data_IF_506438711510
#
_entry.id   IF_506438711510
#
_cell.length_a   1.000
_cell.length_b   1.000
_cell.length_c   1.000
_cell.angle_alpha   90.00
_cell.angle_beta   90.00
_cell.angle_gamma   90.00
#
_symmetry.space_group_name_H-M   'P 1'
#
loop_
_entity.id
_entity.type
_entity.pdbx_description
1 polymer ?
#
# COMPACT_ATOMS: atom_id res chain seq x y z
N UNK A 1 11.84 -2.22 -3.88
CA UNK A 1 11.24 -1.29 -2.74
C UNK A 1 10.55 -2.51 -2.23
N UNK A 2 9.07 -2.39 -3.04
CA UNK A 2 7.84 -3.44 -2.50
C UNK A 2 8.63 -5.21 -1.85
N UNK A 3 9.18 -5.46 -2.87
CA UNK A 3 10.06 -7.03 -2.79
C UNK A 3 10.79 -6.52 -1.52
N UNK A 4 11.73 -6.01 -0.85
CA UNK A 4 12.72 -5.61 0.18
C UNK A 4 12.00 -5.33 1.34
N UNK A 5 10.76 -4.98 1.17
CA UNK A 5 9.60 -4.80 2.34
C UNK A 5 9.28 -6.16 2.26
N UNK A 6 8.63 -6.49 1.62
CA UNK A 6 8.41 -8.29 1.82
C UNK A 6 9.22 -9.24 2.17
N UNK A 7 10.53 -8.82 1.87
CA UNK A 7 11.68 -9.84 2.61
C UNK A 7 12.02 -9.85 3.70
N UNK A 8 11.87 -8.26 4.37
CA UNK A 8 12.34 -7.81 5.77
C UNK A 8 11.39 -8.32 6.79
N UNK A 9 9.70 -8.98 6.37
CA UNK A 9 9.03 -9.06 7.03
C UNK A 9 8.78 -10.55 7.49
N UNK A 10 9.39 -11.20 5.84
CA UNK A 10 9.44 -12.39 5.81
C UNK A 10 10.82 -13.13 6.30
N UNK A 11 11.81 -12.68 6.60
CA UNK A 11 12.58 -12.97 7.01
C UNK A 11 13.50 -12.47 8.45
N UNK A 12 12.32 -11.88 9.44
CA UNK A 12 12.41 -11.21 10.13
C UNK A 12 11.67 -11.11 11.61
N UNK A 13 11.64 -11.26 12.82
CA UNK A 13 10.77 -11.18 13.51
C UNK A 13 9.65 -10.34 13.67
N UNK A 14 9.86 -9.06 12.73
CA UNK A 14 9.13 -7.87 12.11
C UNK A 14 7.37 -8.24 11.86
N UNK A 15 7.60 -9.77 11.23
CA UNK A 15 6.13 -10.23 11.12
C UNK A 15 5.32 -10.76 11.87
N UNK A 16 5.84 -11.03 12.81
CA UNK A 16 4.90 -11.29 14.29
C UNK A 16 4.69 -10.20 15.03
N UNK A 17 6.02 -8.86 15.51
CA UNK A 17 6.03 -8.02 16.05
C UNK A 17 4.65 -6.63 16.24
N UNK A 18 5.03 -6.50 14.68
CA UNK A 18 4.61 -5.43 13.77
C UNK A 18 2.90 -5.61 14.06
N UNK A 19 2.26 -6.47 13.99
CA UNK A 19 0.41 -6.96 14.28
C UNK A 19 0.46 -6.38 15.55
N UNK A 20 1.59 -7.46 16.30
CA UNK A 20 1.36 -7.32 18.02
C UNK A 20 1.05 -5.87 18.36
N UNK A 21 2.11 -5.10 18.39
CA UNK A 21 2.31 -3.86 18.27
C UNK A 21 0.77 -2.84 17.88
N UNK A 22 0.63 -2.96 16.45
CA UNK A 22 -0.33 -2.60 15.88
C UNK A 22 -1.74 -2.84 16.49
N UNK A 23 -2.39 -4.15 17.45
CA UNK A 23 -3.35 -4.38 18.39
C UNK A 23 -3.15 -3.52 19.35
N UNK A 24 -1.93 -2.71 19.88
CA UNK A 24 -2.13 -2.21 21.28
C UNK A 24 -2.15 -0.64 20.99
N UNK A 25 -1.97 -0.10 19.66
CA UNK A 25 -2.22 1.63 19.15
C UNK A 25 -3.44 1.66 19.48
N UNK A 26 -4.94 1.32 19.34
CA UNK A 26 -6.34 1.81 20.19
C UNK A 26 -6.24 1.72 21.09
N UNK A 27 -5.51 1.46 22.07
CA UNK A 27 -5.42 1.90 23.80
C UNK A 27 -3.87 2.41 24.28
N UNK A 28 -3.48 2.41 23.51
CA UNK A 28 -1.96 3.05 23.66
C UNK A 28 -1.87 4.23 22.79
N UNK A 29 -1.73 5.55 23.19
CA UNK A 29 -1.84 6.40 22.43
C UNK A 29 -0.01 7.40 22.73
N UNK A 30 0.29 6.86 23.35
CA UNK A 30 1.81 7.30 23.52
C UNK A 30 2.86 6.10 22.48
N UNK A 31 2.15 5.07 22.61
CA UNK A 31 2.49 3.78 21.32
C UNK A 31 2.09 4.74 19.78
N UNK A 32 1.03 5.26 19.68
CA UNK A 32 0.67 5.78 18.19
C UNK A 32 1.82 6.77 17.70
N UNK A 33 1.85 7.56 18.77
CA UNK A 33 2.67 9.25 18.60
C UNK A 33 4.28 8.65 18.24
N UNK A 34 4.12 7.44 18.76
CA UNK A 34 5.88 6.81 18.10
C UNK A 34 5.59 6.01 16.55
N UNK A 35 4.84 5.23 16.31
CA UNK A 35 4.36 4.55 15.42
C UNK A 35 3.81 4.99 14.07
N UNK A 36 3.26 6.30 14.26
CA UNK A 36 2.50 6.77 13.08
C UNK A 36 3.91 7.46 12.27
N UNK A 37 5.15 8.16 12.73
CA UNK A 37 6.11 8.55 11.71
C UNK A 37 6.74 7.59 11.60
N UNK A 38 6.88 6.72 11.96
CA UNK A 38 7.57 4.81 11.36
C UNK A 38 6.89 4.65 10.16
N UNK A 39 4.95 4.43 10.44
CA UNK A 39 4.66 4.29 9.13
C UNK A 39 4.37 4.93 8.15
N UNK A 40 4.63 6.66 8.66
CA UNK A 40 4.79 7.59 7.53
C UNK A 40 5.97 7.20 6.44
N UNK A 41 6.97 7.33 7.40
CA UNK A 41 7.92 7.35 6.82
C UNK A 41 8.76 5.89 5.94
N UNK A 42 8.09 4.84 6.36
CA UNK A 42 7.79 3.77 5.56
C UNK A 42 7.13 3.37 4.39
N UNK A 43 5.86 4.27 4.09
CA UNK A 43 5.09 5.02 2.97
C UNK A 43 5.65 5.75 1.77
N UNK A 44 6.52 6.44 2.26
CA UNK A 44 6.85 7.49 1.30
C UNK A 44 7.38 7.28 0.45
N UNK A 45 8.60 6.03 0.10
CA UNK A 45 9.26 5.84 -0.90
C UNK A 45 8.15 5.03 -2.21
N UNK A 46 6.76 4.79 -1.65
CA UNK A 46 5.82 4.46 -2.41
C UNK A 46 5.11 5.56 -3.14
N UNK A 47 5.09 6.62 -2.14
CA UNK A 47 4.07 7.83 -2.31
C UNK A 47 4.76 8.36 -3.62
N UNK A 48 5.90 8.62 -3.86
CA UNK A 48 6.72 9.38 -4.48
C UNK A 48 7.01 8.38 -5.87
N UNK A 49 6.79 7.38 -5.64
CA UNK A 49 6.62 6.28 -7.48
C UNK A 49 5.22 6.30 -8.20
N UNK A 50 4.52 6.94 -6.96
CA UNK A 50 3.01 6.86 -7.22
C UNK A 50 2.91 8.73 -8.33
N UNK A 51 3.56 9.35 -7.29
CA UNK A 51 3.42 10.91 -7.54
C UNK A 51 4.56 11.19 -9.17
N UNK A 52 5.51 10.48 -9.16
CA UNK A 52 6.34 9.99 -10.59
C UNK A 52 5.12 9.08 -11.45
N UNK A 53 4.11 8.32 -11.39
CA UNK A 53 3.50 7.85 -12.26
C UNK A 53 2.48 8.97 -12.43
N UNK A 54 2.09 9.73 -11.98
CA UNK A 54 0.81 10.79 -12.01
C UNK A 54 1.70 11.44 -13.44
N UNK A 55 2.83 12.08 -12.69
CA UNK A 55 3.70 13.56 -13.81
C UNK A 55 4.12 12.61 -15.20
N UNK A 56 3.94 11.11 -15.66
CA UNK A 56 4.40 10.56 -16.54
C UNK A 56 2.85 10.55 -17.14
N UNK A 57 1.87 10.92 -16.44
CA UNK A 57 0.74 10.44 -16.94
C UNK A 57 0.11 8.78 -17.56
N UNK A 58 0.85 8.21 -16.21
CA UNK A 58 0.32 6.63 -16.42
C UNK A 58 -0.64 6.31 -15.25
N UNK A 59 -1.21 7.54 -14.30
CA UNK A 59 -2.11 6.94 -13.36
C UNK A 59 -2.59 8.50 -13.55
N UNK A 60 -4.12 8.68 -13.09
CA UNK A 60 -5.04 9.83 -13.06
C UNK A 60 -4.21 10.81 -12.34
N UNK A 61 -4.47 12.43 -12.34
CA UNK A 61 -3.88 13.19 -11.93
C UNK A 61 -4.95 13.79 -10.74
N UNK A 62 -5.42 13.21 -10.08
CA UNK A 62 -6.31 13.75 -9.27
C UNK A 62 -6.45 12.25 -8.40
N UNK A 63 -5.69 11.01 -8.62
CA UNK A 63 -5.46 9.94 -8.09
C UNK A 63 -5.48 10.85 -6.29
N UNK A 64 -6.08 10.60 -5.43
CA UNK A 64 -5.32 9.87 -3.87
C UNK A 64 -4.35 8.96 -4.03
N UNK A 65 -2.95 9.37 -3.49
CA UNK A 65 -2.25 8.95 -3.45
C UNK A 65 -1.90 7.74 -2.10
N UNK A 66 -2.53 8.55 -0.86
CA UNK A 66 -2.25 7.90 0.03
C UNK A 66 -3.25 6.33 -0.19
N UNK A 67 -4.41 6.66 -0.38
CA UNK A 67 -5.62 5.69 -0.64
C UNK A 67 -4.65 4.30 -1.86
N UNK A 68 -4.23 5.00 -2.97
CA UNK A 68 -3.34 4.10 -4.08
C UNK A 68 -2.06 3.14 -3.44
N UNK A 69 -1.59 3.93 -2.36
CA UNK A 69 -0.79 3.07 -1.77
C UNK A 69 -0.90 2.22 -0.94
N UNK A 70 -2.31 2.30 0.00
CA UNK A 70 -3.00 1.40 0.48
C UNK A 70 -3.61 0.20 0.02
N UNK A 71 -4.31 0.85 -1.35
CA UNK A 71 -4.13 -0.76 -2.10
C UNK A 71 -3.56 -1.57 -2.56
N UNK A 72 -2.30 -0.92 -2.61
CA UNK A 72 -1.09 -1.90 -3.09
C UNK A 72 -0.55 -2.73 -1.56
N UNK A 73 -0.16 -2.02 -0.42
CA UNK A 73 0.08 -2.43 0.79
C UNK A 73 -0.61 -3.17 1.28
N UNK A 74 -1.89 -2.81 1.13
CA UNK A 74 -2.92 -3.69 2.58
C UNK A 74 -3.14 -5.36 1.89
N UNK A 75 -2.99 -5.71 0.76
CA UNK A 75 -3.06 -7.36 0.11
C UNK A 75 -1.86 -7.85 0.32
N UNK A 76 -0.68 -7.09 0.45
CA UNK A 76 0.59 -7.49 1.04
C UNK A 76 0.49 -8.14 2.26
N UNK A 77 0.07 -7.06 3.29
CA UNK A 77 0.30 -6.89 4.41
C UNK A 77 -0.84 -8.18 5.19
N UNK A 78 -1.99 -8.43 4.28
CA UNK A 78 -3.00 -9.66 4.76
C UNK A 78 -2.43 -10.89 4.89
N UNK A 79 -1.60 -11.18 3.77
CA UNK A 79 -0.64 -11.98 3.26
C UNK A 79 0.38 -12.53 4.28
N UNK A 80 1.15 -11.28 4.85
CA UNK A 80 2.07 -11.60 5.47
C UNK A 80 1.74 -11.50 7.38
N UNK A 81 0.69 -10.98 7.48
CA UNK A 81 0.02 -10.51 8.81
C UNK A 81 -0.53 -11.78 9.25
N UNK A 82 -1.32 -12.07 8.67
CA UNK A 82 -2.69 -13.37 8.22
C UNK A 82 -2.84 -14.48 8.00
N UNK A 83 -1.92 -14.67 6.34
CA UNK A 83 -1.27 -15.45 6.07
C UNK A 83 0.05 -16.32 6.33
N UNK A 84 -0.10 -17.37 7.15
CA UNK A 84 0.95 -17.82 7.70
C UNK A 84 1.97 -18.70 5.99
N UNK A 85 1.66 -18.32 4.76
CA UNK A 85 1.97 -18.48 3.85
C UNK A 85 2.87 -17.40 3.46
N UNK A 86 4.16 -17.92 3.05
CA UNK A 86 5.67 -17.54 2.03
C UNK A 86 4.84 -16.88 1.03
N UNK A 87 5.01 -15.48 1.09
CA UNK A 87 4.26 -14.67 -0.38
C UNK A 87 5.33 -15.34 -1.65
N UNK A 88 4.84 -15.27 -2.62
CA UNK A 88 5.57 -15.81 -3.58
C UNK A 88 6.61 -14.64 -4.40
N UNK A 89 7.32 -14.73 -5.29
CA UNK A 89 7.64 -13.74 -6.17
C UNK A 89 6.74 -13.37 -6.89
N UNK A 90 5.70 -13.63 -7.13
CA UNK A 90 4.91 -13.24 -8.46
C UNK A 90 3.72 -12.41 -7.46
N UNK A 91 3.65 -12.72 -6.32
CA UNK A 91 2.65 -11.61 -6.01
C UNK A 91 2.59 -10.53 -5.87
N UNK A 92 3.91 -9.72 -5.44
CA UNK A 92 3.85 -7.99 -5.70
C UNK A 92 3.55 -7.55 -7.41
N UNK A 93 4.01 -8.35 -8.09
CA UNK A 93 3.43 -7.74 -8.93
C UNK A 93 2.39 -7.94 -9.73
N UNK A 94 1.64 -9.02 -9.25
CA UNK A 94 0.20 -9.12 -9.68
C UNK A 94 -0.78 -8.32 -8.91
N UNK A 95 -0.50 -8.17 -7.23
CA UNK A 95 -1.04 -6.30 -6.66
C UNK A 95 -0.69 -5.37 -7.22
N UNK A 96 -0.02 -5.02 -7.33
CA UNK A 96 0.37 -3.77 -8.15
C UNK A 96 -0.13 -3.54 -9.34
N UNK A 97 -0.36 -4.72 -10.35
CA UNK A 97 -1.08 -4.75 -11.47
C UNK A 97 -2.58 -4.14 -10.95
N UNK A 98 -3.07 -5.41 -10.18
CA UNK A 98 -4.28 -5.41 -9.79
C UNK A 98 -5.18 -3.58 -9.53
N UNK A 99 -4.33 -3.34 -8.41
CA UNK A 99 -4.37 -1.70 -8.08
C UNK A 99 -3.65 -0.75 -9.30
N UNK A 100 -3.28 -0.98 -9.75
CA UNK A 100 -3.30 0.18 -11.13
C UNK A 100 -3.94 0.15 -12.36
N UNK A 101 -4.94 -1.18 -12.49
CA UNK A 101 -5.83 -1.26 -13.54
C UNK A 101 -7.23 -0.63 -12.89
N UNK A 102 -7.07 -0.81 -11.25
CA UNK A 102 -8.64 -0.64 -10.86
C UNK A 102 -8.27 1.10 -10.64
N UNK A 103 -7.28 1.66 -10.48
CA UNK A 103 -7.29 3.43 -10.89
C UNK A 103 -7.52 3.61 -11.32
N UNK A 104 -7.10 3.35 -12.58
CA UNK A 104 -7.25 3.60 -14.57
C UNK A 104 -8.56 3.74 -14.47
N UNK A 105 -9.50 2.35 -14.50
CA UNK A 105 -10.48 2.31 -14.44
C UNK A 105 -11.56 2.71 -13.81
N UNK A 106 -11.04 3.45 -12.62
CA UNK A 106 -12.17 3.96 -11.92
C UNK A 106 -12.36 5.47 -12.78
N UNK A 107 -10.80 6.07 -13.16
CA UNK A 107 -10.85 7.41 -14.01
C UNK A 107 -11.79 7.68 -15.23
N UNK A 108 -11.55 6.66 -16.19
CA UNK A 108 -12.29 5.51 -17.10
C UNK A 108 -13.72 6.61 -17.40
N UNK A 109 -14.39 5.20 -16.18
CA UNK A 109 -15.70 5.56 -16.05
C UNK A 109 -16.28 6.80 -15.42
N UNK A 110 -15.78 8.11 -14.68
CA UNK A 110 -15.54 9.16 -14.41
C UNK A 110 -15.85 10.04 -15.52
N UNK A 111 -14.84 9.99 -16.62
CA UNK A 111 -15.04 10.74 -17.47
C UNK A 111 -16.21 10.30 -18.29
N UNK A 112 -16.19 9.58 -18.67
CA UNK A 112 -17.72 9.01 -19.29
C UNK A 112 -19.03 9.04 -18.75
N UNK A 113 -19.05 9.45 -17.33
CA UNK A 113 -20.07 9.85 -16.35
C UNK A 113 -20.22 11.63 -16.53
N UNK A 114 -19.08 12.30 -16.46
CA UNK A 114 -18.88 13.75 -16.61
C UNK A 114 -19.58 14.06 -17.92
N UNK A 115 -19.28 13.30 -19.36
CA UNK A 115 -19.67 13.76 -20.53
C UNK A 115 -20.67 13.27 -21.04
N UNK A 116 -21.46 12.51 -20.41
CA UNK A 116 -23.28 12.01 -20.52
C UNK A 116 -24.18 13.37 -20.14
N UNK A 117 -23.39 14.07 -19.30
CA UNK A 117 -24.10 14.90 -18.38
C UNK A 117 -24.24 16.83 -19.21
#
# INVERSE_FOLDING_TARGET
MLRSYLEVFVSTPLGAVVPSLAGELPHNPELMEVFAPLVRSRRQPLIRALERAVARGEIPADTDLSLAADLIVGPITVRIFFSRAKPTPKLVPAIVQLALDGIRGTAERRKEADERR
#
